data_IF_974259190985
#
_entry.id   IF_974259190985
#
_cell.length_a   1.000
_cell.length_b   1.000
_cell.length_c   1.000
_cell.angle_alpha   90.00
_cell.angle_beta   90.00
_cell.angle_gamma   90.00
#
_symmetry.space_group_name_H-M   'P 1'
#
loop_
_entity.id
_entity.type
_entity.pdbx_description
1 polymer ?
#
# COMPACT_ATOMS: atom_id res chain seq x y z
N UNK A 1 -13.57 -9.41 -68.72
CA UNK A 1 -12.48 -8.84 -68.66
C UNK A 1 -11.62 -8.80 -67.14
N UNK A 2 -10.76 -9.21 -67.12
CA UNK A 2 -9.15 -9.43 -67.00
C UNK A 2 -8.97 -8.09 -66.86
N UNK A 3 -7.94 -8.44 -66.20
CA UNK A 3 -7.09 -9.30 -65.17
C UNK A 3 -6.56 -8.57 -64.00
N UNK A 4 -6.25 -9.67 -62.60
CA UNK A 4 -5.10 -9.19 -61.83
C UNK A 4 -3.92 -9.78 -62.18
N UNK A 5 -2.87 -9.67 -62.01
CA UNK A 5 -1.10 -10.18 -61.66
C UNK A 5 -0.58 -8.97 -61.02
N UNK A 6 -0.55 -9.53 -59.50
CA UNK A 6 0.69 -10.23 -58.78
C UNK A 6 2.26 -9.33 -59.11
N UNK A 7 2.47 -8.81 -57.85
CA UNK A 7 2.87 -9.62 -56.37
C UNK A 7 4.55 -9.10 -56.57
N UNK A 8 5.58 -8.71 -55.39
CA UNK A 8 6.45 -8.51 -54.99
C UNK A 8 6.68 -8.65 -53.73
N UNK A 9 6.55 -9.24 -52.73
CA UNK A 9 7.11 -9.46 -51.44
C UNK A 9 7.32 -10.41 -50.96
N UNK A 10 8.98 -10.78 -50.92
CA UNK A 10 9.69 -11.93 -50.62
C UNK A 10 8.71 -12.45 -48.92
N UNK A 11 8.33 -13.88 -49.39
CA UNK A 11 8.14 -14.54 -48.32
C UNK A 11 9.07 -15.30 -47.82
N UNK A 12 8.94 -15.98 -46.43
CA UNK A 12 9.74 -16.92 -46.02
C UNK A 12 10.35 -18.26 -46.11
N UNK A 13 11.34 -18.45 -45.62
CA UNK A 13 12.11 -20.19 -45.86
C UNK A 13 12.03 -20.60 -44.13
N UNK A 14 11.49 -21.36 -44.18
CA UNK A 14 10.92 -22.49 -43.87
C UNK A 14 12.36 -23.38 -43.59
N UNK A 15 12.60 -23.69 -42.31
CA UNK A 15 13.99 -24.98 -41.58
C UNK A 15 13.40 -25.46 -40.65
N UNK A 16 12.58 -26.34 -40.47
CA UNK A 16 12.35 -27.37 -38.92
C UNK A 16 13.85 -27.03 -38.04
N UNK A 17 13.44 -26.97 -36.60
CA UNK A 17 13.11 -28.36 -35.79
C UNK A 17 13.98 -29.21 -35.79
N UNK A 18 14.73 -29.08 -35.12
CA UNK A 18 15.23 -30.17 -33.84
C UNK A 18 16.56 -29.88 -32.98
N UNK A 19 16.04 -29.38 -31.69
CA UNK A 19 17.23 -29.74 -30.63
C UNK A 19 16.83 -29.65 -29.27
N UNK A 20 15.79 -29.77 -28.94
CA UNK A 20 15.76 -29.90 -27.58
C UNK A 20 16.41 -30.30 -26.70
N UNK A 21 16.77 -30.69 -25.68
CA UNK A 21 17.55 -31.11 -24.95
C UNK A 21 19.21 -31.52 -24.95
N UNK A 22 19.83 -30.79 -24.17
CA UNK A 22 20.70 -31.24 -23.61
C UNK A 22 20.71 -30.04 -22.11
N UNK A 23 20.54 -31.70 -20.91
CA UNK A 23 20.77 -30.47 -19.48
C UNK A 23 22.45 -31.10 -19.48
N UNK A 24 22.90 -29.83 -18.73
CA UNK A 24 23.88 -30.77 -17.55
C UNK A 24 24.94 -30.19 -17.12
N UNK A 25 25.48 -29.45 -16.14
CA UNK A 25 26.87 -29.71 -15.30
C UNK A 25 27.71 -29.33 -15.63
N UNK A 26 28.05 -27.79 -14.86
CA UNK A 26 29.16 -27.83 -13.99
C UNK A 26 30.75 -27.55 -14.49
N UNK A 27 31.41 -26.58 -14.62
CA UNK A 27 32.24 -26.36 -13.12
C UNK A 27 32.78 -25.13 -12.87
N UNK A 28 33.20 -24.68 -11.40
CA UNK A 28 33.66 -23.53 -10.99
C UNK A 28 34.73 -23.46 -11.00
N UNK A 29 36.05 -21.63 -11.43
CA UNK A 29 37.07 -21.40 -10.83
C UNK A 29 37.07 -20.29 -10.99
N UNK A 30 37.06 -19.58 -9.66
CA UNK A 30 37.29 -18.42 -9.03
C UNK A 30 38.91 -18.52 -8.68
N UNK A 31 39.69 -17.73 -9.61
CA UNK A 31 40.85 -17.55 -9.30
C UNK A 31 41.02 -15.58 -9.46
N UNK A 32 41.44 -14.78 -8.49
CA UNK A 32 41.63 -13.16 -8.23
C UNK A 32 43.17 -13.04 -9.03
N UNK A 33 43.15 -11.54 -9.69
CA UNK A 33 44.22 -10.83 -9.02
C UNK A 33 44.60 -9.73 -10.57
N UNK A 34 44.24 -8.66 -10.28
CA UNK A 34 44.69 -7.23 -11.15
C UNK A 34 44.16 -6.27 -10.93
N UNK A 35 44.80 -5.77 -9.79
CA UNK A 35 44.20 -4.52 -9.15
C UNK A 35 45.03 -3.08 -9.74
N UNK A 36 44.06 -2.19 -10.29
CA UNK A 36 44.10 -0.68 -10.19
C UNK A 36 43.16 0.19 -10.98
N UNK A 37 42.09 0.56 -10.10
CA UNK A 37 41.03 1.28 -10.45
C UNK A 37 39.58 1.71 -9.92
N UNK A 38 39.71 2.34 -8.68
CA UNK A 38 38.35 2.71 -8.12
C UNK A 38 37.77 1.68 -7.68
N UNK A 39 38.20 1.44 -6.69
CA UNK A 39 37.41 1.08 -5.45
C UNK A 39 37.02 2.30 -4.21
N UNK A 40 36.70 3.10 -4.60
CA UNK A 40 36.17 4.81 -3.40
C UNK A 40 34.58 3.75 -3.76
N UNK A 41 34.12 3.45 -2.52
CA UNK A 41 32.62 3.58 -1.70
C UNK A 41 31.65 2.64 -2.66
N UNK A 42 31.22 1.37 -2.02
CA UNK A 42 30.72 1.31 -0.58
C UNK A 42 29.94 2.55 -0.09
N UNK A 43 29.58 3.68 -0.64
CA UNK A 43 28.65 4.84 -0.19
C UNK A 43 27.62 4.05 0.52
N UNK A 44 27.30 4.80 1.45
CA UNK A 44 26.15 5.04 2.19
C UNK A 44 25.12 5.29 1.38
N UNK A 45 23.84 4.63 1.80
CA UNK A 45 22.81 4.82 1.18
C UNK A 45 22.33 6.21 1.27
N UNK A 46 21.63 6.41 -0.41
CA UNK A 46 21.58 7.99 -0.51
C UNK A 46 20.52 8.22 0.38
N UNK A 47 20.69 9.81 0.54
CA UNK A 47 19.72 10.55 1.89
C UNK A 47 18.35 9.93 1.39
N UNK A 48 18.39 10.32 0.39
CA UNK A 48 16.46 9.50 -0.12
C UNK A 48 16.60 8.09 0.55
N UNK A 49 17.70 7.12 0.16
CA UNK A 49 17.13 5.77 0.69
C UNK A 49 17.22 5.50 2.41
N UNK A 50 17.82 6.63 2.88
CA UNK A 50 17.81 6.32 4.33
C UNK A 50 16.45 7.15 4.66
N UNK A 51 15.98 7.82 4.07
CA UNK A 51 14.70 8.68 4.20
C UNK A 51 13.12 7.44 4.29
N UNK A 52 13.57 6.55 2.98
CA UNK A 52 12.67 6.05 2.93
C UNK A 52 12.75 4.54 3.68
N UNK A 53 14.00 4.20 4.21
CA UNK A 53 14.36 2.96 5.25
C UNK A 53 13.80 3.32 6.40
N UNK A 54 13.40 4.63 7.05
CA UNK A 54 12.88 5.42 7.95
C UNK A 54 11.20 5.49 8.11
N UNK A 55 10.82 5.51 7.20
CA UNK A 55 9.46 5.81 6.56
C UNK A 55 8.42 4.83 5.95
N UNK A 56 9.01 4.25 5.24
CA UNK A 56 8.35 2.82 4.30
C UNK A 56 7.20 2.45 5.25
N UNK A 57 7.74 1.93 6.50
CA UNK A 57 6.94 0.85 7.09
C UNK A 57 5.88 1.71 7.83
N UNK A 58 5.47 2.88 8.88
CA UNK A 58 4.90 3.78 9.02
C UNK A 58 4.04 4.47 7.72
N UNK A 59 4.42 4.31 6.53
CA UNK A 59 3.26 4.91 5.28
C UNK A 59 2.79 3.86 4.98
N UNK A 60 3.55 2.23 4.62
CA UNK A 60 2.53 0.84 4.59
C UNK A 60 1.63 0.65 5.58
N UNK A 61 1.77 1.50 6.89
CA UNK A 61 0.79 0.82 8.11
C UNK A 61 -0.59 1.85 7.71
N UNK A 62 0.05 3.06 7.43
CA UNK A 62 -1.06 4.57 6.90
C UNK A 62 -2.11 3.67 6.08
N UNK A 63 -1.44 3.73 5.00
CA UNK A 63 -1.76 3.35 3.83
C UNK A 63 -3.22 2.30 3.77
N UNK A 64 -2.37 1.05 4.13
CA UNK A 64 -3.67 0.11 4.94
C UNK A 64 -4.45 0.25 5.95
N UNK A 65 -4.48 1.35 6.56
CA UNK A 65 -5.26 1.88 7.50
C UNK A 65 -6.50 2.56 7.19
N UNK A 66 -6.41 3.67 6.28
CA UNK A 66 -7.06 4.07 5.26
C UNK A 66 -7.72 3.19 4.24
N UNK A 67 -7.61 2.29 3.73
CA UNK A 67 -8.28 1.06 2.94
C UNK A 67 -8.54 0.16 4.10
N UNK A 68 -8.61 -0.14 5.27
CA UNK A 68 -9.01 -0.63 6.07
C UNK A 68 -10.91 -0.13 6.75
N UNK A 69 -10.60 1.60 6.95
CA UNK A 69 -12.00 1.90 7.00
C UNK A 69 -12.74 2.39 6.40
N UNK A 70 -12.50 1.66 4.49
CA UNK A 70 -12.95 1.74 3.52
C UNK A 70 -14.02 0.11 3.39
N UNK A 71 -12.24 -0.53 3.65
CA UNK A 71 -13.24 -1.69 3.43
C UNK A 71 -14.02 -2.90 4.88
N UNK A 72 -13.67 -1.90 5.71
CA UNK A 72 -14.35 -3.22 6.97
C UNK A 72 -15.76 -3.01 6.41
N UNK A 73 -16.23 -1.91 6.25
CA UNK A 73 -17.89 -1.77 6.02
C UNK A 73 -18.44 -2.54 4.65
N UNK A 74 -17.70 -2.45 3.86
CA UNK A 74 -17.67 -2.96 3.08
C UNK A 74 -17.62 -4.75 2.73
N UNK A 75 -17.17 -5.46 3.26
CA UNK A 75 -16.48 -6.92 4.14
C UNK A 75 -18.17 -7.13 4.78
N UNK A 76 -18.46 -6.24 5.40
CA UNK A 76 -19.85 -6.59 6.38
C UNK A 76 -21.15 -6.51 5.04
N UNK A 77 -20.90 -6.15 4.53
CA UNK A 77 -21.97 -5.39 3.60
C UNK A 77 -21.89 -6.40 2.18
N UNK A 78 -21.15 -6.57 1.95
CA UNK A 78 -20.74 -8.41 1.51
C UNK A 78 -21.71 -9.72 2.03
N UNK A 79 -21.08 -9.45 2.95
CA UNK A 79 -21.29 -10.81 3.94
C UNK A 79 -22.92 -11.09 3.73
N UNK A 80 -23.58 -9.81 4.46
CA UNK A 80 -24.75 -9.59 4.93
C UNK A 80 -25.57 -9.65 3.76
N UNK A 81 -25.50 -9.32 2.64
CA UNK A 81 -26.08 -9.35 1.29
C UNK A 81 -25.79 -10.43 0.67
N UNK A 82 -24.87 -11.39 1.11
CA UNK A 82 -24.38 -12.50 0.55
C UNK A 82 -25.75 -13.30 -0.54
N UNK A 83 -26.07 -13.86 -1.43
CA UNK A 83 -27.42 -14.39 -2.07
C UNK A 83 -27.78 -15.70 -1.57
N UNK A 84 -26.35 -16.23 -1.34
CA UNK A 84 -26.71 -17.85 -0.46
C UNK A 84 -27.55 -17.73 0.93
N UNK A 85 -27.33 -16.44 1.45
CA UNK A 85 -28.17 -16.47 2.96
C UNK A 85 -29.19 -15.89 2.89
N UNK A 86 -30.11 -15.14 1.82
CA UNK A 86 -31.37 -14.94 1.37
C UNK A 86 -32.34 -15.86 2.36
N UNK A 87 -32.18 -17.38 2.34
CA UNK A 87 -33.40 -17.94 3.25
C UNK A 87 -33.67 -17.90 4.93
N UNK A 88 -32.20 -17.40 5.38
CA UNK A 88 -31.89 -17.60 6.68
C UNK A 88 -32.72 -16.23 7.26
N UNK A 89 -33.08 -15.44 6.64
CA UNK A 89 -33.93 -14.00 6.70
C UNK A 89 -32.53 -13.81 8.56
N UNK A 90 -33.76 -13.06 9.21
CA UNK A 90 -33.44 -12.56 10.15
C UNK A 90 -32.38 -13.50 11.08
N UNK A 91 -32.08 -14.59 10.95
CA UNK A 91 -31.13 -15.85 11.19
C UNK A 91 -29.63 -15.36 10.94
N UNK A 92 -29.39 -15.05 9.70
CA UNK A 92 -28.24 -14.16 9.42
C UNK A 92 -27.81 -13.15 10.01
N UNK A 93 -27.14 -12.58 10.72
CA UNK A 93 -26.51 -11.88 11.86
C UNK A 93 -25.13 -11.66 12.00
N UNK A 94 -24.59 -10.92 12.49
CA UNK A 94 -22.67 -10.86 13.17
C UNK A 94 -22.65 -11.49 13.98
N UNK A 95 -23.92 -12.08 14.54
CA UNK A 95 -23.27 -12.68 15.55
C UNK A 95 -23.45 -14.48 15.80
N UNK A 96 -24.16 -14.85 14.39
CA UNK A 96 -24.64 -15.79 14.03
C UNK A 96 -22.84 -16.22 13.28
N UNK A 97 -22.45 -17.69 13.62
CA UNK A 97 -21.42 -18.27 13.35
C UNK A 97 -20.82 -18.61 12.36
N UNK A 98 -21.87 -18.90 11.11
CA UNK A 98 -21.47 -18.69 9.87
C UNK A 98 -21.27 -17.29 8.94
N UNK A 99 -21.72 -16.03 9.74
CA UNK A 99 -21.49 -14.55 9.34
C UNK A 99 -20.23 -14.62 9.42
N UNK A 100 -19.69 -14.66 10.99
CA UNK A 100 -18.59 -14.79 11.30
C UNK A 100 -17.59 -15.84 10.69
N UNK A 101 -17.40 -16.72 10.30
CA UNK A 101 -16.85 -17.80 9.20
C UNK A 101 -16.20 -16.93 8.43
N UNK A 102 -17.70 -16.50 7.67
CA UNK A 102 -17.67 -15.58 5.65
C UNK A 102 -16.92 -14.40 6.18
N UNK A 103 -17.04 -13.81 7.37
CA UNK A 103 -16.90 -12.60 7.57
C UNK A 103 -14.64 -12.53 7.34
N UNK A 104 -14.87 -13.52 8.25
CA UNK A 104 -13.26 -13.76 8.71
C UNK A 104 -12.50 -14.36 6.75
N UNK A 105 -13.57 -14.98 6.45
CA UNK A 105 -12.85 -15.54 5.27
C UNK A 105 -12.00 -14.52 3.92
N UNK A 106 -13.54 -13.84 3.84
CA UNK A 106 -13.01 -12.53 2.77
C UNK A 106 -11.76 -11.42 3.57
N UNK A 107 -12.22 -11.21 4.56
CA UNK A 107 -11.09 -10.51 5.39
C UNK A 107 -9.19 -11.23 5.37
N UNK A 108 -9.86 -12.50 5.17
CA UNK A 108 -8.23 -13.12 5.10
C UNK A 108 -7.84 -12.84 3.62
N UNK A 109 -8.93 -13.52 2.81
CA UNK A 109 -8.34 -12.90 1.23
C UNK A 109 -7.98 -10.75 1.42
N UNK A 110 -8.71 -10.42 1.53
CA UNK A 110 -8.41 -9.23 1.68
C UNK A 110 -6.66 -9.06 2.52
N UNK A 111 -6.52 -9.48 3.71
CA UNK A 111 -5.20 -9.41 4.01
C UNK A 111 -4.11 -9.86 3.43
N UNK A 112 -4.51 -10.91 2.54
CA UNK A 112 -3.03 -11.75 1.90
C UNK A 112 -3.01 -10.83 0.84
N UNK A 113 -4.12 -9.88 -0.06
CA UNK A 113 -3.41 -9.68 -1.05
C UNK A 113 -2.95 -8.13 -0.86
N UNK A 114 -3.56 -7.33 0.41
CA UNK A 114 -2.55 -5.85 0.94
C UNK A 114 -1.65 -6.50 1.39
N UNK A 115 -0.90 -7.76 2.13
CA UNK A 115 0.35 -8.28 2.18
C UNK A 115 1.23 -8.35 0.92
N UNK A 116 0.34 -8.89 0.44
CA UNK A 116 1.45 -9.20 -1.21
C UNK A 116 1.46 -8.03 -2.18
N UNK A 117 0.45 -6.67 -1.71
CA UNK A 117 0.96 -5.56 -2.41
C UNK A 117 2.14 -4.65 -1.67
N UNK A 118 2.32 -5.34 -0.16
CA UNK A 118 3.41 -4.22 0.68
C UNK A 118 4.34 -5.20 0.18
N UNK A 119 4.58 -5.93 0.23
CA UNK A 119 5.99 -7.15 -0.29
C UNK A 119 6.51 -6.41 -1.43
N UNK A 120 5.74 -5.67 -2.34
CA UNK A 120 6.30 -5.36 -3.89
C UNK A 120 7.01 -3.87 -3.76
N UNK A 121 7.77 -3.80 -4.68
CA UNK A 121 8.24 -2.51 -4.76
C UNK A 121 8.01 -1.00 -5.01
N UNK A 122 6.27 -1.17 -5.43
CA UNK A 122 5.86 -0.42 -5.57
C UNK A 122 5.71 0.94 -4.96
N UNK A 123 5.72 0.52 -3.32
CA UNK A 123 5.54 1.31 -2.41
C UNK A 123 6.62 2.27 -2.04
N UNK A 124 8.01 1.57 -2.23
CA UNK A 124 9.56 2.08 -2.00
C UNK A 124 9.48 3.55 -3.29
N UNK A 125 9.60 2.65 -4.46
CA UNK A 125 9.06 3.59 -5.86
C UNK A 125 8.29 4.94 -5.60
N UNK A 126 7.41 4.95 -5.29
CA UNK A 126 6.17 5.79 -5.09
C UNK A 126 6.39 7.01 -3.71
N UNK A 127 7.17 6.55 -2.89
CA UNK A 127 7.82 7.20 -2.00
C UNK A 127 8.91 8.01 -2.49
N UNK A 128 10.13 7.39 -3.16
CA UNK A 128 10.91 7.66 -4.18
C UNK A 128 11.07 9.05 -5.23
N UNK A 129 10.14 8.85 -5.52
CA UNK A 129 8.85 9.49 -6.16
C UNK A 129 8.85 10.69 -5.94
N UNK A 130 7.21 10.69 -4.31
CA UNK A 130 7.49 11.92 -3.99
C UNK A 130 8.50 12.60 -3.31
N UNK A 131 9.32 12.05 -3.05
CA UNK A 131 10.35 12.25 -2.69
C UNK A 131 11.29 13.55 -3.57
N UNK A 132 11.52 12.87 -4.90
CA UNK A 132 12.14 14.07 -5.88
C UNK A 132 11.22 15.15 -6.24
N UNK A 133 9.95 14.52 -5.78
CA UNK A 133 8.89 15.90 -6.65
C UNK A 133 8.63 17.29 -5.90
N UNK A 134 9.01 16.64 -4.21
CA UNK A 134 8.42 17.60 -3.31
C UNK A 134 9.66 18.56 -2.51
N UNK A 135 10.70 17.10 -2.14
CA UNK A 135 11.96 18.10 -0.83
C UNK A 135 13.34 17.97 -2.59
N UNK A 136 13.51 18.73 -3.04
CA UNK A 136 14.68 19.02 -3.37
C UNK A 136 16.44 18.55 -2.92
N UNK A 137 17.31 18.52 -3.26
CA UNK A 137 18.33 18.08 -2.99
C UNK A 137 18.83 18.53 -2.09
N UNK A 138 19.18 19.82 -2.39
CA UNK A 138 19.99 20.18 -0.89
C UNK A 138 19.20 20.48 0.36
N UNK A 139 17.89 19.96 0.41
CA UNK A 139 16.86 19.91 1.46
C UNK A 139 16.50 18.56 2.28
N UNK A 140 16.95 17.67 1.52
CA UNK A 140 16.86 16.00 1.90
C UNK A 140 17.81 15.80 3.14
N UNK A 141 19.01 16.40 3.12
CA UNK A 141 19.45 15.96 4.11
C UNK A 141 19.82 16.92 5.44
N UNK A 142 18.20 17.61 5.46
CA UNK A 142 17.78 18.67 6.49
C UNK A 142 16.21 17.63 6.85
N UNK A 143 15.70 17.22 6.20
CA UNK A 143 14.59 16.39 6.43
C UNK A 143 15.26 15.08 7.28
N UNK A 144 16.12 14.19 6.26
CA UNK A 144 16.37 12.82 7.26
C UNK A 144 16.77 13.47 8.25
N UNK A 145 17.73 14.18 8.79
CA UNK A 145 18.39 14.80 9.99
C UNK A 145 17.18 15.00 11.07
N UNK A 146 16.42 15.66 11.03
CA UNK A 146 15.06 15.57 11.45
C UNK A 146 14.14 14.70 11.99
N UNK A 147 14.14 13.66 10.76
CA UNK A 147 13.36 12.31 11.28
C UNK A 147 14.60 11.36 12.20
N UNK A 148 15.66 12.00 12.20
CA UNK A 148 16.69 10.83 12.99
C UNK A 148 16.82 11.52 13.94
N UNK A 149 16.76 12.76 14.15
CA UNK A 149 17.01 13.38 15.83
C UNK A 149 16.05 12.89 16.59
N UNK A 150 15.74 13.35 17.93
CA UNK A 150 15.25 13.11 19.19
C UNK A 150 14.18 12.91 18.66
N UNK A 151 13.58 14.28 17.89
CA UNK A 151 12.19 14.60 17.65
C UNK A 151 11.49 13.80 16.54
N UNK A 152 12.35 12.93 15.84
CA UNK A 152 12.13 12.18 14.24
C UNK A 152 10.81 10.86 14.77
N UNK A 153 10.66 10.44 15.37
CA UNK A 153 9.27 9.72 16.29
C UNK A 153 8.19 10.22 16.43
N UNK A 154 8.15 11.76 17.13
CA UNK A 154 7.12 12.86 17.28
C UNK A 154 7.01 13.09 15.20
N UNK A 155 7.62 13.60 15.08
CA UNK A 155 7.53 14.19 13.93
C UNK A 155 7.09 13.26 12.79
N UNK A 156 7.27 11.77 12.36
CA UNK A 156 6.86 10.69 11.59
C UNK A 156 5.21 10.27 12.10
N UNK A 157 5.30 10.14 13.52
CA UNK A 157 3.89 9.88 14.24
C UNK A 157 2.72 11.23 13.93
N UNK A 158 2.87 11.92 13.63
CA UNK A 158 2.32 13.61 13.41
C UNK A 158 2.17 13.42 11.87
N UNK A 159 2.97 13.36 10.90
CA UNK A 159 2.73 13.09 9.79
C UNK A 159 2.10 12.01 9.10
N UNK A 160 1.80 10.75 9.89
CA UNK A 160 1.38 9.71 9.65
C UNK A 160 0.11 9.90 10.21
N UNK A 161 -0.38 10.23 11.67
CA UNK A 161 -1.81 10.48 11.54
C UNK A 161 -2.45 11.92 10.60
N UNK A 162 -1.74 12.54 10.10
CA UNK A 162 -2.15 13.64 9.35
C UNK A 162 -2.26 13.06 8.04
N UNK A 163 -1.79 12.56 7.24
CA UNK A 163 -1.70 11.56 6.18
C UNK A 163 -3.11 10.95 6.37
N UNK A 164 -3.36 10.07 7.37
CA UNK A 164 -4.42 9.14 7.58
C UNK A 164 -5.62 9.79 7.90
N UNK A 165 -6.09 10.73 8.21
CA UNK A 165 -7.44 11.78 8.95
C UNK A 165 -7.24 12.57 7.31
N UNK A 166 -5.97 13.02 6.57
CA UNK A 166 -6.71 14.00 5.18
C UNK A 166 -7.18 12.71 4.72
N UNK A 167 -6.30 11.69 4.46
CA UNK A 167 -6.52 11.25 2.97
C UNK A 167 -7.99 10.68 3.42
N UNK A 168 -8.74 9.92 4.35
CA UNK A 168 -9.98 9.06 4.43
C UNK A 168 -11.25 10.37 4.26
N UNK A 169 -10.72 11.77 4.80
CA UNK A 169 -11.80 12.61 5.19
C UNK A 169 -11.61 13.48 3.50
N UNK A 170 -10.30 13.26 2.43
CA UNK A 170 -11.08 13.25 0.87
C UNK A 170 -11.22 12.44 0.00
N UNK A 171 -11.02 11.13 0.68
CA UNK A 171 -11.60 9.97 -0.78
C UNK A 171 -12.62 9.45 -0.17
N UNK A 172 -13.69 9.38 0.99
CA UNK A 172 -15.17 9.04 1.18
C UNK A 172 -16.04 9.78 0.83
N UNK A 173 -16.79 10.10 0.19
CA UNK A 173 -17.93 11.11 -0.20
C UNK A 173 -19.08 11.36 0.96
N UNK A 174 -19.15 10.18 1.97
CA UNK A 174 -20.12 10.42 2.81
C UNK A 174 -19.10 11.18 4.30
N UNK A 175 -17.73 11.65 3.49
CA UNK A 175 -17.19 12.59 4.91
C UNK A 175 -17.72 13.94 4.83
N UNK A 176 -18.03 14.73 6.15
CA UNK A 176 -18.23 16.22 6.28
C UNK A 176 -16.62 16.93 5.69
N UNK A 177 -16.99 17.86 4.82
CA UNK A 177 -16.35 18.72 4.10
C UNK A 177 -15.63 19.65 5.07
N UNK A 178 -14.67 20.56 4.64
CA UNK A 178 -14.45 21.55 5.75
C UNK A 178 -14.99 22.22 6.08
N UNK A 179 -15.80 23.26 7.09
CA UNK A 179 -16.62 24.19 7.59
C UNK A 179 -18.15 23.51 7.76
N UNK A 180 -18.20 22.23 7.20
CA UNK A 180 -19.58 21.79 7.36
C UNK A 180 -19.65 21.00 9.25
N UNK A 181 -20.99 20.75 9.77
CA UNK A 181 -21.44 20.31 10.61
C UNK A 181 -21.19 19.02 10.89
N UNK A 182 -20.13 18.47 11.98
CA UNK A 182 -19.73 17.44 11.84
C UNK A 182 -18.24 17.17 12.03
N UNK A 183 -17.73 17.87 10.99
CA UNK A 183 -16.59 18.16 10.34
C UNK A 183 -15.60 17.64 11.51
N UNK A 184 -15.59 18.70 12.31
CA UNK A 184 -14.59 19.15 13.84
C UNK A 184 -14.62 17.49 14.27
N UNK A 185 -15.85 17.02 14.60
CA UNK A 185 -16.03 15.56 15.48
C UNK A 185 -15.36 14.29 14.70
N UNK A 186 -15.72 14.43 13.23
CA UNK A 186 -15.11 13.28 12.47
C UNK A 186 -13.64 13.39 12.91
N UNK A 187 -13.12 14.68 11.94
CA UNK A 187 -11.98 14.46 12.55
C UNK A 187 -10.73 14.14 13.76
N UNK A 188 -12.15 14.29 14.86
CA UNK A 188 -11.02 14.15 16.23
C UNK A 188 -11.29 12.26 16.76
N UNK A 189 -12.33 11.99 15.83
CA UNK A 189 -12.77 10.24 16.31
C UNK A 189 -11.67 9.81 15.11
N UNK A 190 -11.67 10.17 13.59
CA UNK A 190 -10.37 9.65 13.00
C UNK A 190 -8.87 9.47 13.41
N UNK A 191 -8.74 10.80 14.30
CA UNK A 191 -7.71 10.45 15.15
C UNK A 191 -7.54 9.40 16.56
N UNK A 192 -8.63 9.31 16.60
CA UNK A 192 -9.29 8.34 17.71
C UNK A 192 -8.73 6.72 17.34
N UNK A 193 -9.43 6.68 16.00
CA UNK A 193 -9.42 5.52 15.46
C UNK A 193 -7.70 5.21 15.26
N UNK A 194 -6.81 6.52 14.56
CA UNK A 194 -5.46 6.11 14.25
C UNK A 194 -4.27 5.54 15.23
N UNK A 195 -4.98 6.64 16.52
CA UNK A 195 -4.25 5.82 17.93
C UNK A 195 -4.36 4.90 18.58
N UNK A 196 -5.63 3.80 18.37
CA UNK A 196 -5.74 2.75 18.08
C UNK A 196 -5.67 1.82 17.68
N UNK A 197 -5.16 2.49 16.54
CA UNK A 197 -5.11 1.42 15.33
C UNK A 197 -3.07 1.04 14.79
N UNK A 198 -2.66 2.16 14.87
CA UNK A 198 -1.11 2.52 14.21
C UNK A 198 -0.36 1.72 14.80
N UNK A 199 -1.09 1.56 16.35
CA UNK A 199 0.06 -0.03 16.58
C UNK A 199 1.79 0.35 16.81
N UNK A 200 2.73 -0.91 16.83
CA UNK A 200 3.56 -0.49 16.64
C UNK A 200 4.81 -0.08 15.19
N UNK A 201 3.61 -0.08 14.33
CA UNK A 201 4.41 0.18 12.78
C UNK A 201 4.83 1.97 12.82
N UNK A 202 3.88 2.28 13.42
CA UNK A 202 4.42 4.07 13.11
C UNK A 202 4.85 4.15 15.10
N UNK A 203 6.14 5.04 15.29
CA UNK A 203 6.69 5.25 16.35
C UNK A 203 5.47 6.01 17.50
N UNK A 204 5.82 5.96 18.77
CA UNK A 204 4.82 6.73 19.20
C UNK A 204 5.04 8.07 19.57
N UNK A 205 4.43 9.03 19.90
CA UNK A 205 4.91 10.26 20.27
C UNK A 205 5.72 10.61 21.42
N UNK A 206 6.70 11.08 21.53
CA UNK A 206 7.88 11.62 22.71
C UNK A 206 7.23 12.80 23.21
N UNK A 207 6.39 12.86 24.47
CA UNK A 207 5.39 14.15 24.66
C UNK A 207 6.57 14.92 25.27
N UNK A 208 8.09 14.75 25.26
CA UNK A 208 9.09 15.83 25.67
C UNK A 208 9.59 16.73 24.46
N UNK A 209 9.44 15.56 23.54
CA UNK A 209 9.82 16.00 21.84
C UNK A 209 8.64 16.67 21.64
N UNK A 210 7.24 17.01 21.49
CA UNK A 210 6.10 17.76 20.39
C UNK A 210 6.71 19.04 20.78
N UNK A 211 7.01 20.32 21.35
CA UNK A 211 7.19 21.45 20.58
C UNK A 211 8.47 21.69 19.81
N UNK A 212 9.35 20.79 19.94
CA UNK A 212 10.24 20.98 18.42
C UNK A 212 9.79 20.02 17.55
N UNK A 213 9.32 19.19 17.34
CA UNK A 213 8.32 18.24 16.27
C UNK A 213 7.92 19.56 15.59
N UNK A 214 6.96 20.33 16.65
CA UNK A 214 5.88 20.97 16.48
C UNK A 214 6.51 22.28 15.29
N UNK A 215 6.90 22.65 15.88
CA UNK A 215 8.43 23.68 15.07
C UNK A 215 8.44 23.29 13.51
N UNK A 216 9.52 22.34 13.26
CA UNK A 216 9.96 21.79 12.70
C UNK A 216 8.56 21.32 11.68
N UNK A 217 7.57 21.11 12.04
CA UNK A 217 6.42 20.30 11.30
C UNK A 217 5.90 21.57 10.58
N UNK A 218 5.88 23.56 10.98
CA UNK A 218 5.60 24.35 10.94
C UNK A 218 6.49 24.99 10.14
N UNK A 219 7.75 24.57 10.31
CA UNK A 219 8.67 25.04 8.97
C UNK A 219 8.66 24.63 7.62
N UNK A 220 8.86 25.27 6.44
CA UNK A 220 8.97 25.13 4.99
C UNK A 220 9.21 23.64 4.81
N UNK A 221 10.17 22.84 5.28
CA UNK A 221 10.86 21.64 4.63
C UNK A 221 9.57 20.74 5.84
N UNK A 222 9.24 21.00 6.51
CA UNK A 222 8.13 20.00 7.71
C UNK A 222 7.05 19.55 6.98
N UNK A 223 6.62 21.14 6.06
CA UNK A 223 5.36 21.05 5.52
C UNK A 223 5.51 20.24 3.71
N UNK A 224 6.82 20.52 3.12
CA UNK A 224 7.06 19.35 2.61
C UNK A 224 7.08 17.89 2.66
N UNK A 225 7.65 17.49 3.66
CA UNK A 225 7.68 16.07 4.53
C UNK A 225 6.25 16.05 4.72
N UNK A 226 5.54 16.85 5.06
CA UNK A 226 4.05 16.23 5.18
C UNK A 226 2.92 16.07 3.99
N UNK A 227 3.75 16.91 2.47
CA UNK A 227 3.00 16.97 1.46
C UNK A 227 3.50 15.34 0.75
N UNK A 228 4.90 14.86 0.98
CA UNK A 228 5.33 13.92 0.85
C UNK A 228 4.47 12.58 1.48
N UNK A 229 4.64 12.52 3.10
CA UNK A 229 3.45 11.64 2.64
C UNK A 229 2.02 11.29 3.03
N UNK A 230 1.15 12.84 2.16
CA UNK A 230 -0.17 12.82 1.80
C UNK A 230 -0.08 12.13 0.55
N UNK A 231 1.26 12.63 -0.24
CA UNK A 231 1.07 11.82 -1.91
C UNK A 231 1.70 10.25 -1.34
N UNK A 232 2.31 10.03 -1.02
CA UNK A 232 3.07 8.46 -0.80
C UNK A 232 1.93 7.38 -0.27
N UNK A 233 0.87 8.15 1.05
CA UNK A 233 0.16 7.32 1.46
C UNK A 233 -1.39 7.50 0.18
N UNK A 234 -1.70 8.89 0.09
CA UNK A 234 -2.60 8.21 -0.80
C UNK A 234 -2.55 7.56 -2.39
N UNK A 235 -1.59 7.75 -2.75
CA UNK A 235 -1.42 6.55 -3.95
C UNK A 235 -1.27 5.24 -3.74
N UNK A 236 -0.48 5.14 -1.99
CA UNK A 236 -0.39 3.79 -1.89
C UNK A 236 -1.55 3.08 -1.77
N UNK A 237 -2.72 3.67 -0.94
CA UNK A 237 -4.40 3.37 -1.25
C UNK A 237 -4.96 3.22 -2.21
N UNK A 238 -5.02 4.14 -2.96
CA UNK A 238 -5.31 3.50 -4.58
C UNK A 238 -4.88 2.32 -4.82
N UNK A 239 -3.55 2.07 -4.70
CA UNK A 239 -3.24 1.29 -5.22
C UNK A 239 -3.80 -0.40 -4.58
N UNK A 240 -3.61 0.12 -3.13
CA UNK A 240 -4.18 -1.26 -2.75
C UNK A 240 -5.87 -1.44 -3.15
N UNK A 241 -6.70 -0.55 -2.80
CA UNK A 241 -7.87 -0.50 -3.61
C UNK A 241 -7.90 -1.17 -4.94
N UNK A 242 -6.95 -0.89 -5.83
CA UNK A 242 -7.02 -1.66 -7.09
C UNK A 242 -6.77 -2.95 -7.05
N UNK A 243 -6.11 -3.66 -5.91
CA UNK A 243 -5.64 -4.53 -5.87
C UNK A 243 -6.57 -5.27 -5.20
N UNK A 244 -7.12 -5.09 -4.41
CA UNK A 244 -9.08 -5.44 -3.70
C UNK A 244 -10.10 -5.93 -5.06
N UNK A 245 -9.83 -4.27 -5.60
CA UNK A 245 -11.16 -4.99 -6.41
C UNK A 245 -10.68 -5.78 -7.41
N UNK A 246 -9.49 -6.00 -8.41
CA UNK A 246 -9.24 -7.04 -8.56
C UNK A 246 -9.53 -8.51 -8.36
N UNK A 247 -9.18 -8.85 -6.62
CA UNK A 247 -9.40 -9.66 -6.00
C UNK A 247 -10.80 -10.19 -5.90
N UNK A 248 -11.75 -9.13 -6.05
CA UNK A 248 -13.28 -9.06 -5.87
C UNK A 248 -13.79 -9.73 -7.22
N UNK A 249 -13.07 -9.60 -8.14
CA UNK A 249 -13.51 -9.68 -9.93
C UNK A 249 -12.53 -10.84 -10.30
N UNK A 250 -11.24 -11.40 -9.94
CA UNK A 250 -10.66 -12.68 -10.25
C UNK A 250 -11.50 -13.84 -9.38
N UNK A 251 -11.44 -13.64 -7.96
CA UNK A 251 -11.84 -14.17 -7.14
C UNK A 251 -13.72 -14.49 -7.13
N UNK A 252 -14.35 -13.75 -7.79
CA UNK A 252 -15.63 -13.98 -7.13
C UNK A 252 -16.59 -15.08 -7.21
N UNK A 253 -15.98 -15.73 -8.26
CA UNK A 253 -16.76 -17.01 -8.03
C UNK A 253 -16.28 -18.36 -6.82
N UNK A 254 -15.08 -18.13 -6.37
CA UNK A 254 -14.48 -18.69 -4.87
C UNK A 254 -15.30 -18.06 -3.79
N UNK A 255 -15.46 -16.52 -3.75
CA UNK A 255 -15.56 -16.25 -2.93
C UNK A 255 -17.42 -16.25 -2.53
N UNK A 256 -18.27 -16.57 -3.82
CA UNK A 256 -20.15 -16.93 -3.83
C UNK A 256 -19.93 -18.33 -2.85
N UNK A 257 -18.85 -19.13 -3.52
CA UNK A 257 -18.95 -20.59 -2.70
C UNK A 257 -18.89 -20.69 -1.29
N UNK A 258 -17.44 -19.83 -0.94
CA UNK A 258 -17.13 -19.58 0.72
C UNK A 258 -18.57 -19.51 1.34
N UNK A 259 -19.25 -18.13 0.54
CA UNK A 259 -19.96 -17.72 1.21
C UNK A 259 -21.31 -18.91 1.47
N UNK A 260 -21.65 -19.38 0.30
CA UNK A 260 -22.74 -20.23 0.49
C UNK A 260 -22.37 -21.84 1.35
N UNK A 261 -20.96 -22.41 1.67
CA UNK A 261 -20.28 -23.07 2.75
C UNK A 261 -20.37 -22.54 3.91
N UNK A 262 -20.35 -21.51 4.34
CA UNK A 262 -20.71 -21.13 5.62
C UNK A 262 -21.87 -20.81 5.93
N UNK A 263 -22.77 -20.27 4.96
CA UNK A 263 -24.53 -20.23 5.18
C UNK A 263 -25.26 -21.58 5.48
N UNK A 264 -24.46 -22.65 4.82
CA UNK A 264 -24.77 -23.74 4.58
C UNK A 264 -24.23 -24.47 6.25
N UNK A 265 -23.16 -23.90 6.39
CA UNK A 265 -23.19 -24.63 7.97
C UNK A 265 -24.18 -23.95 9.47
N UNK A 266 -24.88 -22.91 8.68
CA UNK A 266 -25.41 -22.28 9.64
C UNK A 266 -26.94 -22.65 10.17
N UNK A 267 -27.09 -23.69 9.36
CA UNK A 267 -28.31 -24.41 9.84
C UNK A 267 -28.46 -25.56 10.95
#
# INVERSE_FOLDING_TARGET
MNGFELDDRPAPAVGALKAAQRLGAACIAVLALGFAGAATDSAAASVDEAIVARVIVPISAVARMVEDEKWKPLLDEIVQNAPAAASLGTRWTPQSAGWQKARSALGARYTRNVDAYAKSDHMPRTLQAALADTISTDEAPVYEKALDGPAGSTIIRYQAQTAFVVTVMSNSPKEPRYGQPGWAERMTALRKVFDERAGAAVPHEDPAQKMDAGKFIGDPIGRKGTQVWLSAVGKSALKIDGVVNLMLFDEQNAIQRELADAVAGTR
#
